data_IF_301132409358
#
_entry.id   IF_301132409358
#
_cell.length_a   1.000
_cell.length_b   1.000
_cell.length_c   1.000
_cell.angle_alpha   90.00
_cell.angle_beta   90.00
_cell.angle_gamma   90.00
#
_symmetry.space_group_name_H-M   'P 1'
#
loop_
_entity.id
_entity.type
_entity.pdbx_description
1 polymer ?
#
# COMPACT_ATOMS: atom_id res chain seq x y z
N UNK A 1 -7.85 2.80 -18.50
CA UNK A 1 -7.54 2.11 -20.11
C UNK A 1 -5.83 3.34 -19.94
N UNK A 2 -4.89 2.64 -20.99
CA UNK A 2 -4.23 3.50 -21.31
C UNK A 2 -4.81 3.98 -22.70
N UNK A 3 -4.58 5.45 -23.14
CA UNK A 3 -4.93 5.70 -24.18
C UNK A 3 -4.06 4.98 -25.52
N UNK A 4 -4.89 5.15 -26.33
CA UNK A 4 -3.59 4.90 -27.30
C UNK A 4 -2.42 5.08 -27.87
N UNK A 5 -2.48 6.44 -28.19
CA UNK A 5 -1.15 7.38 -27.95
C UNK A 5 0.28 6.92 -26.92
N UNK A 6 -0.32 6.48 -25.88
CA UNK A 6 0.41 5.78 -25.24
C UNK A 6 1.43 4.62 -24.99
N UNK A 7 0.50 3.97 -25.96
CA UNK A 7 0.72 2.66 -26.25
C UNK A 7 1.23 2.35 -27.33
N UNK A 8 1.13 3.31 -28.71
CA UNK A 8 2.13 3.49 -29.90
C UNK A 8 3.08 3.77 -29.54
N UNK A 9 3.13 5.18 -28.48
CA UNK A 9 4.60 6.03 -28.22
C UNK A 9 5.71 5.44 -27.78
N UNK A 10 5.11 4.08 -26.84
CA UNK A 10 6.27 3.41 -26.45
C UNK A 10 6.77 2.33 -27.14
N UNK A 11 5.74 2.07 -27.72
CA UNK A 11 6.43 0.74 -29.06
C UNK A 11 7.53 1.37 -30.24
N UNK A 12 7.00 2.75 -30.61
CA UNK A 12 8.31 3.73 -31.25
C UNK A 12 9.06 3.93 -30.11
N UNK A 13 9.25 4.05 -28.84
CA UNK A 13 10.11 4.37 -28.40
C UNK A 13 11.37 2.99 -28.04
N UNK A 14 10.30 2.15 -28.04
CA UNK A 14 10.94 0.61 -27.73
C UNK A 14 11.44 -0.18 -29.08
N UNK A 15 11.01 0.07 -30.64
CA UNK A 15 11.43 0.30 -31.20
C UNK A 15 12.87 0.34 -31.69
N UNK A 16 12.80 1.91 -31.16
CA UNK A 16 14.18 3.04 -31.33
C UNK A 16 15.30 2.52 -30.92
N UNK A 17 14.71 1.77 -29.11
CA UNK A 17 15.97 1.72 -28.16
C UNK A 17 16.06 0.52 -28.76
N UNK A 18 15.78 -0.83 -29.37
CA UNK A 18 16.30 -2.03 -29.75
C UNK A 18 17.04 -2.45 -31.10
N UNK A 19 16.57 -0.94 -32.00
CA UNK A 19 16.90 -0.93 -33.46
C UNK A 19 18.43 -1.49 -33.41
N UNK A 20 19.52 -0.74 -31.96
CA UNK A 20 21.54 -0.23 -32.46
C UNK A 20 21.31 -1.97 -31.52
N UNK A 21 20.48 -2.59 -31.01
CA UNK A 21 21.45 -4.05 -30.45
C UNK A 21 20.60 -5.31 -31.64
N UNK A 22 19.47 -4.98 -31.78
CA UNK A 22 18.50 -6.33 -31.93
C UNK A 22 19.29 -6.99 -33.64
N UNK A 23 20.13 -6.11 -34.23
CA UNK A 23 20.45 -6.44 -35.27
C UNK A 23 19.07 -6.59 -36.92
N UNK A 24 18.17 -6.63 -36.75
CA UNK A 24 16.89 -6.65 -37.29
C UNK A 24 16.13 -5.45 -37.99
N UNK A 25 15.64 -5.52 -38.94
CA UNK A 25 14.87 -4.68 -39.82
C UNK A 25 13.76 -4.05 -38.79
N UNK A 26 14.08 -2.56 -38.91
CA UNK A 26 12.76 -2.05 -38.42
C UNK A 26 11.43 -2.28 -38.97
N UNK A 27 11.32 -2.39 -40.08
CA UNK A 27 9.67 -3.18 -40.13
C UNK A 27 9.21 -4.54 -39.65
N UNK A 28 10.33 -5.20 -39.05
CA UNK A 28 9.86 -6.49 -38.30
C UNK A 28 9.85 -6.46 -36.62
N UNK A 29 10.30 -5.01 -36.01
CA UNK A 29 11.03 -4.70 -35.01
C UNK A 29 9.50 -3.98 -34.43
N UNK A 30 8.68 -3.02 -35.22
CA UNK A 30 7.71 -2.24 -35.07
C UNK A 30 6.71 -3.52 -34.62
N UNK A 31 5.95 -4.29 -35.77
CA UNK A 31 5.34 -5.01 -34.66
C UNK A 31 5.10 -5.69 -33.68
N UNK A 32 6.57 -6.37 -33.37
CA UNK A 32 6.39 -6.67 -32.26
C UNK A 32 6.80 -5.87 -30.77
N UNK A 33 7.23 -4.43 -31.08
CA UNK A 33 6.86 -3.86 -30.03
C UNK A 33 5.88 -3.54 -29.44
N UNK A 34 4.87 -3.34 -30.55
CA UNK A 34 3.28 -3.17 -30.19
C UNK A 34 2.92 -4.08 -30.12
N UNK A 35 2.76 -5.34 -30.41
CA UNK A 35 2.65 -6.61 -29.49
C UNK A 35 3.30 -6.58 -28.13
N UNK A 36 4.35 -6.29 -27.58
CA UNK A 36 4.95 -5.92 -26.53
C UNK A 36 4.13 -5.03 -25.71
N UNK A 37 3.55 -3.88 -26.49
CA UNK A 37 3.51 -2.62 -25.70
C UNK A 37 2.08 -3.22 -24.83
N UNK A 38 1.06 -3.84 -26.18
CA UNK A 38 -0.46 -4.28 -25.89
C UNK A 38 -0.24 -5.63 -24.72
N UNK A 39 0.97 -6.38 -24.70
CA UNK A 39 0.59 -7.67 -23.79
C UNK A 39 1.45 -7.06 -22.08
N UNK A 40 2.19 -6.27 -22.07
CA UNK A 40 2.84 -5.45 -20.69
C UNK A 40 0.90 -4.50 -20.60
N UNK A 41 0.88 -3.46 -21.69
CA UNK A 41 -0.42 -2.89 -21.34
C UNK A 41 -1.72 -4.32 -20.90
N UNK A 42 -1.94 -5.47 -21.52
CA UNK A 42 -2.78 -6.65 -20.26
C UNK A 42 -1.95 -7.05 -19.34
N UNK A 43 -1.12 -6.82 -18.86
CA UNK A 43 -0.99 -7.68 -17.74
C UNK A 43 -0.36 -6.64 -16.49
N UNK A 44 -0.72 -5.36 -17.06
CA UNK A 44 -0.71 -4.08 -15.37
C UNK A 44 -2.18 -4.14 -15.48
N UNK A 45 -3.07 -4.77 -15.91
CA UNK A 45 -4.53 -4.83 -15.51
C UNK A 45 -4.44 -5.74 -14.06
N UNK A 46 -4.00 -7.15 -14.43
CA UNK A 46 -4.05 -8.04 -13.33
C UNK A 46 -3.36 -7.49 -11.85
N UNK A 47 -2.01 -7.11 -12.40
CA UNK A 47 -1.00 -6.55 -11.75
C UNK A 47 -1.43 -5.17 -10.79
N UNK A 48 -1.98 -4.64 -11.06
CA UNK A 48 -2.89 -3.36 -10.14
C UNK A 48 -4.30 -3.91 -9.50
N UNK A 49 -4.90 -4.69 -9.91
CA UNK A 49 -5.58 -5.25 -9.02
C UNK A 49 -5.24 -6.17 -7.97
N UNK A 50 -3.91 -6.86 -8.27
CA UNK A 50 -3.32 -7.71 -7.38
C UNK A 50 -2.83 -6.43 -6.18
N UNK A 51 -2.15 -5.69 -6.60
CA UNK A 51 -1.42 -4.42 -5.67
C UNK A 51 -2.65 -4.05 -4.97
N UNK A 52 -3.49 -3.63 -5.55
CA UNK A 52 -4.70 -2.66 -4.47
C UNK A 52 -5.38 -4.11 -3.50
N UNK A 53 -5.21 -4.83 -3.94
CA UNK A 53 -6.20 -5.67 -2.74
C UNK A 53 -5.40 -6.67 -1.91
N UNK A 54 -3.73 -6.39 -1.74
CA UNK A 54 -3.11 -7.15 -1.23
C UNK A 54 -2.94 -6.65 0.11
N UNK A 55 -3.87 -5.46 0.61
CA UNK A 55 -3.61 -4.36 1.90
C UNK A 55 -2.29 -4.57 3.03
N UNK A 56 -0.83 -4.60 1.84
CA UNK A 56 0.72 -4.83 3.07
C UNK A 56 0.77 -3.40 3.51
N UNK A 57 -0.18 -2.67 3.51
CA UNK A 57 0.56 -1.58 4.54
C UNK A 57 -0.08 -1.82 6.52
N UNK A 58 -0.25 -2.80 6.51
CA UNK A 58 -0.45 -2.95 8.11
C UNK A 58 0.61 -4.06 8.22
N UNK A 59 1.84 -4.03 7.20
CA UNK A 59 2.58 -5.28 7.44
C UNK A 59 3.97 -4.55 7.34
N UNK A 60 4.73 -5.38 8.11
CA UNK A 60 6.62 -4.37 8.31
C UNK A 60 7.03 -3.92 6.60
N UNK A 61 7.84 -2.94 6.90
CA UNK A 61 8.74 -2.53 5.82
C UNK A 61 9.68 -3.36 4.81
N UNK A 62 9.97 -4.26 5.43
CA UNK A 62 10.96 -5.13 4.66
C UNK A 62 9.81 -6.17 3.91
N UNK A 63 8.88 -6.78 4.65
CA UNK A 63 8.24 -8.40 4.07
C UNK A 63 7.57 -7.15 3.04
N UNK A 64 6.73 -5.83 3.30
CA UNK A 64 6.16 -5.19 2.01
C UNK A 64 6.79 -4.87 0.78
N UNK A 65 8.43 -4.75 1.23
CA UNK A 65 9.07 -4.25 -0.38
C UNK A 65 9.14 -6.12 -0.58
N UNK A 66 9.57 -6.69 -0.13
CA UNK A 66 9.59 -8.35 -0.35
C UNK A 66 8.31 -8.56 -1.03
N UNK A 67 7.19 -8.81 -0.70
CA UNK A 67 6.28 -9.18 -1.74
C UNK A 67 5.63 -8.01 -2.96
N UNK A 68 5.96 -6.58 -3.09
CA UNK A 68 6.05 -5.87 -4.65
C UNK A 68 6.87 -6.39 -5.02
N UNK A 69 8.43 -6.82 -4.99
CA UNK A 69 9.28 -7.28 -5.76
C UNK A 69 8.68 -8.78 -6.22
N UNK A 70 8.53 -9.03 -5.31
CA UNK A 70 7.64 -10.95 -6.18
C UNK A 70 6.73 -10.15 -7.29
N UNK A 71 5.88 -9.79 -6.96
CA UNK A 71 5.05 -9.05 -7.98
C UNK A 71 5.28 -8.63 -9.25
N UNK A 72 6.47 -7.72 -8.96
CA UNK A 72 7.51 -7.56 -10.28
C UNK A 72 8.27 -8.47 -10.95
N UNK A 73 8.65 -9.67 -10.38
CA UNK A 73 9.18 -10.26 -10.48
C UNK A 73 8.19 -11.42 -11.36
N UNK A 74 7.34 -11.92 -10.72
CA UNK A 74 6.05 -12.76 -11.54
C UNK A 74 5.73 -12.08 -12.85
N UNK A 75 5.11 -10.93 -12.58
CA UNK A 75 4.71 -9.97 -13.84
C UNK A 75 6.02 -9.80 -15.06
N UNK A 76 7.09 -9.60 -14.65
CA UNK A 76 8.07 -9.67 -15.59
C UNK A 76 8.44 -10.80 -16.29
N UNK A 77 8.01 -11.97 -15.47
CA UNK A 77 8.52 -13.42 -16.09
C UNK A 77 7.16 -13.66 -16.70
N UNK A 78 5.75 -13.75 -16.48
CA UNK A 78 4.72 -13.81 -17.18
C UNK A 78 4.98 -12.92 -18.55
N UNK A 79 5.39 -11.25 -19.24
CA UNK A 79 5.44 -11.11 -19.74
C UNK A 79 6.65 -11.21 -20.83
N UNK A 80 7.98 -11.49 -19.91
CA UNK A 80 8.63 -11.98 -21.08
C UNK A 80 8.22 -13.89 -21.59
N UNK A 81 7.65 -14.67 -20.80
CA UNK A 81 7.11 -15.77 -21.46
C UNK A 81 6.35 -15.49 -22.46
N UNK A 82 5.43 -14.62 -22.30
CA UNK A 82 4.14 -14.50 -23.53
C UNK A 82 4.54 -13.89 -24.53
N UNK A 83 5.32 -12.97 -24.36
CA UNK A 83 6.02 -12.24 -25.90
C UNK A 83 6.76 -13.46 -26.57
N UNK A 84 7.78 -14.27 -25.85
CA UNK A 84 8.62 -15.45 -26.42
C UNK A 84 7.46 -16.32 -26.98
N UNK A 85 6.33 -16.49 -26.51
CA UNK A 85 5.38 -17.43 -26.96
C UNK A 85 4.26 -17.04 -27.86
N UNK A 86 4.48 -15.28 -27.93
CA UNK A 86 3.98 -15.28 -29.28
C UNK A 86 5.07 -15.17 -30.20
N UNK A 87 6.30 -14.75 -30.39
CA UNK A 87 6.99 -14.46 -31.42
C UNK A 87 6.99 -15.96 -31.87
N UNK A 88 7.21 -17.30 -31.41
CA UNK A 88 7.08 -18.77 -31.84
C UNK A 88 5.67 -19.31 -32.46
N UNK A 89 5.17 -18.39 -32.31
CA UNK A 89 2.98 -18.87 -32.79
C UNK A 89 3.34 -18.48 -34.11
N UNK A 90 3.37 -16.73 -33.78
CA UNK A 90 3.24 -15.83 -35.21
C UNK A 90 4.70 -15.58 -36.35
N UNK A 91 6.06 -15.87 -35.70
CA UNK A 91 6.85 -15.83 -36.53
C UNK A 91 7.87 -16.97 -36.91
N UNK A 92 7.08 -18.13 -36.44
CA UNK A 92 8.23 -19.31 -35.95
C UNK A 92 9.31 -19.80 -35.64
N UNK A 93 9.85 -20.97 -35.23
CA UNK A 93 11.01 -21.33 -34.32
C UNK A 93 12.45 -20.46 -35.10
N UNK A 94 12.32 -20.50 -36.03
CA UNK A 94 13.62 -19.94 -36.63
C UNK A 94 13.73 -18.41 -36.84
N UNK A 95 12.89 -17.90 -36.48
CA UNK A 95 12.89 -15.89 -36.30
C UNK A 95 13.01 -16.54 -34.93
N UNK A 96 12.20 -16.88 -34.01
CA UNK A 96 12.39 -16.29 -32.65
C UNK A 96 13.34 -17.03 -31.65
N UNK A 97 14.48 -18.12 -32.57
CA UNK A 97 16.00 -18.52 -32.15
C UNK A 97 16.66 -16.84 -32.60
N UNK A 98 16.68 -15.71 -33.13
CA UNK A 98 17.02 -14.30 -33.31
C UNK A 98 17.12 -13.70 -32.14
N UNK A 99 15.89 -13.83 -31.89
CA UNK A 99 15.34 -12.59 -30.92
C UNK A 99 15.49 -13.85 -29.07
N UNK A 100 16.10 -14.88 -29.10
CA UNK A 100 16.79 -15.59 -27.74
C UNK A 100 17.64 -14.09 -26.90
N UNK A 101 18.14 -13.62 -27.85
CA UNK A 101 19.42 -12.48 -27.15
C UNK A 101 18.96 -11.42 -26.45
N UNK A 102 17.53 -11.08 -27.08
CA UNK A 102 16.94 -10.23 -26.57
C UNK A 102 16.17 -10.42 -25.01
N UNK A 103 15.82 -11.50 -24.77
CA UNK A 103 15.11 -11.78 -23.83
C UNK A 103 15.50 -11.21 -22.29
N UNK A 104 16.78 -11.03 -21.90
CA UNK A 104 17.19 -10.85 -20.92
C UNK A 104 17.13 -9.10 -20.67
N UNK A 105 17.03 -8.58 -22.14
CA UNK A 105 16.74 -6.78 -22.23
C UNK A 105 15.65 -6.97 -22.00
N UNK A 106 14.79 -7.14 -23.07
CA UNK A 106 13.20 -7.24 -22.51
C UNK A 106 13.15 -7.72 -20.82
N UNK A 107 13.32 -8.70 -20.31
CA UNK A 107 12.79 -8.99 -18.95
C UNK A 107 13.45 -7.85 -18.32
N UNK A 108 14.52 -7.11 -18.19
CA UNK A 108 15.08 -5.74 -17.73
C UNK A 108 14.05 -4.72 -17.77
N UNK A 109 13.63 -4.34 -19.45
CA UNK A 109 12.79 -3.58 -19.80
C UNK A 109 11.43 -3.80 -18.85
N UNK A 110 10.33 -4.80 -18.63
CA UNK A 110 9.55 -5.14 -18.12
C UNK A 110 9.56 -4.82 -17.02
N UNK A 111 10.86 -5.14 -16.00
CA UNK A 111 11.16 -4.53 -14.69
C UNK A 111 11.11 -3.53 -14.21
N UNK A 112 11.06 -2.48 -15.05
CA UNK A 112 11.37 -0.84 -15.12
C UNK A 112 9.89 -0.62 -14.92
N UNK A 113 9.17 -1.01 -16.13
CA UNK A 113 7.78 -0.94 -16.38
C UNK A 113 6.84 -1.04 -15.37
N UNK A 114 6.98 -2.55 -14.39
CA UNK A 114 5.93 -2.62 -13.54
C UNK A 114 6.45 -2.08 -12.29
N UNK A 115 7.76 -2.18 -12.22
CA UNK A 115 8.39 -0.99 -11.33
C UNK A 115 7.58 0.52 -11.62
N UNK A 116 7.81 1.21 -12.07
CA UNK A 116 7.42 2.34 -12.70
C UNK A 116 5.55 2.73 -12.27
N UNK A 117 4.98 1.47 -12.80
CA UNK A 117 3.63 1.61 -12.54
C UNK A 117 3.44 1.37 -10.81
N UNK A 118 3.70 0.37 -10.08
CA UNK A 118 3.78 0.22 -9.03
C UNK A 118 4.17 1.45 -7.91
N UNK A 119 4.52 2.33 -8.29
CA UNK A 119 5.31 3.98 -8.01
C UNK A 119 4.19 4.86 -8.39
N UNK A 120 3.98 5.02 -9.66
CA UNK A 120 2.72 5.68 -9.94
C UNK A 120 1.35 5.22 -9.19
N UNK A 121 0.75 3.93 -8.74
CA UNK A 121 0.04 3.84 -8.05
C UNK A 121 0.07 4.50 -6.49
N UNK A 122 1.78 4.32 -5.96
CA UNK A 122 1.71 4.70 -4.77
C UNK A 122 1.79 5.90 -4.16
N UNK A 123 2.12 7.01 -5.22
CA UNK A 123 2.23 8.12 -5.36
C UNK A 123 0.54 8.90 -5.69
N UNK A 124 0.39 8.35 -6.25
CA UNK A 124 -1.44 8.54 -6.53
C UNK A 124 -2.65 8.65 -5.46
N UNK A 125 -2.28 7.20 -4.65
CA UNK A 125 -2.69 7.18 -3.50
C UNK A 125 -2.81 8.10 -2.55
N UNK A 126 -1.39 8.88 -2.19
CA UNK A 126 -1.11 9.76 -1.29
C UNK A 126 -0.83 11.09 -1.53
N UNK A 127 -1.36 11.53 -2.96
CA UNK A 127 -1.61 12.85 -3.62
C UNK A 127 -3.01 13.18 -3.25
N UNK A 128 -3.76 11.78 -3.17
CA UNK A 128 -5.43 11.89 -2.63
C UNK A 128 -5.87 12.29 -1.51
N UNK A 129 -5.05 11.69 -0.66
CA UNK A 129 -4.76 12.12 0.98
C UNK A 129 -4.85 13.34 1.18
N UNK A 130 -3.31 13.70 1.23
CA UNK A 130 -2.88 15.28 0.78
C UNK A 130 -4.01 16.22 0.80
N UNK A 131 -5.12 16.08 -0.54
CA UNK A 131 -5.81 16.71 -1.04
C UNK A 131 -7.10 17.44 0.02
N UNK A 132 -7.39 15.79 0.68
CA UNK A 132 -8.41 15.66 1.47
C UNK A 132 -8.10 16.64 2.45
N UNK A 133 -6.88 16.71 3.22
CA UNK A 133 -6.71 17.14 4.51
C UNK A 133 -6.11 19.10 4.61
N UNK A 134 -6.16 19.26 3.45
CA UNK A 134 -6.04 20.46 2.77
C UNK A 134 -7.15 21.45 3.28
N UNK A 135 -7.25 22.39 4.27
CA UNK A 135 -8.82 22.97 4.59
C UNK A 135 -8.76 23.94 3.65
N UNK A 136 -9.67 23.65 3.09
CA UNK A 136 -10.51 24.66 2.29
C UNK A 136 -10.54 26.17 2.78
N UNK A 137 -9.58 27.10 2.44
CA UNK A 137 -9.41 28.45 2.55
C UNK A 137 -10.66 29.13 2.31
N UNK A 138 -12.12 28.41 3.09
CA UNK A 138 -13.10 29.37 2.72
C UNK A 138 -13.38 30.94 3.66
N UNK A 139 -13.72 31.73 2.80
CA UNK A 139 -13.67 33.23 3.50
C UNK A 139 -14.52 33.07 3.99
N UNK A 140 -14.46 32.78 4.71
CA UNK A 140 -15.61 32.59 6.04
C UNK A 140 -15.99 34.28 6.55
N UNK A 141 -16.77 35.09 6.29
CA UNK A 141 -16.94 36.62 7.85
C UNK A 141 -16.61 36.56 8.58
N UNK A 142 -15.65 36.83 9.07
CA UNK A 142 -15.82 36.66 10.90
C UNK A 142 -16.42 37.66 11.58
N UNK A 143 -17.70 37.93 11.48
CA UNK A 143 -18.97 38.04 12.27
C UNK A 143 -18.29 38.47 13.93
N UNK A 144 -18.16 39.75 14.03
CA UNK A 144 -16.89 40.15 15.28
C UNK A 144 -18.48 40.53 16.52
N UNK A 145 -19.25 40.53 16.51
CA UNK A 145 -20.47 40.94 17.72
C UNK A 145 -20.92 39.30 18.66
N UNK A 146 -19.76 38.59 18.48
CA UNK A 146 -19.97 37.63 19.83
C UNK A 146 -19.23 37.85 21.78
N UNK A 147 -20.54 38.32 21.98
CA UNK A 147 -20.23 38.80 23.89
C UNK A 147 -19.33 38.51 23.97
N UNK A 148 -17.80 38.59 24.86
CA UNK A 148 -17.37 37.65 25.21
C UNK A 148 -17.51 37.06 26.56
N UNK A 149 -17.84 35.47 27.36
CA UNK A 149 -18.53 35.08 28.33
C UNK A 149 -17.33 35.57 29.77
N UNK A 150 -18.05 36.08 30.35
CA UNK A 150 -17.61 36.73 32.03
C UNK A 150 -17.31 35.39 32.50
N UNK A 151 -16.10 35.18 32.93
CA UNK A 151 -15.43 33.89 33.96
C UNK A 151 -15.34 34.81 35.10
N UNK A 152 -15.87 34.36 35.93
CA UNK A 152 -15.74 34.53 37.62
C UNK A 152 -14.12 33.92 38.43
N UNK A 153 -13.86 34.76 38.66
CA UNK A 153 -12.28 34.95 39.25
C UNK A 153 -12.27 33.99 40.09
N UNK A 154 -13.12 32.99 40.65
CA UNK A 154 -12.96 31.79 42.15
C UNK A 154 -12.37 30.17 40.46
N UNK A 155 -10.79 30.43 40.52
CA UNK A 155 -10.73 29.35 40.85
C UNK A 155 -9.04 29.62 40.60
N UNK A 156 -8.28 29.98 41.17
CA UNK A 156 -6.82 30.12 40.95
C UNK A 156 -5.94 29.74 42.57
N UNK A 157 -5.74 28.21 42.59
CA UNK A 157 -4.92 27.70 43.35
C UNK A 157 -3.98 27.15 42.83
N UNK A 158 -2.78 26.93 43.03
CA UNK A 158 -1.80 26.07 42.37
C UNK A 158 -1.13 25.03 43.07
N UNK A 159 -0.85 24.08 42.13
CA UNK A 159 -0.79 22.69 42.59
C UNK A 159 0.49 22.80 43.60
N UNK A 160 0.45 22.14 44.49
CA UNK A 160 1.50 21.70 45.96
C UNK A 160 1.18 21.55 47.01
N UNK A 161 1.96 20.30 48.18
CA UNK A 161 1.61 19.62 49.18
C UNK A 161 0.44 18.63 49.28
N UNK A 162 0.91 17.59 49.66
CA UNK A 162 0.41 15.95 49.74
C UNK A 162 1.27 14.87 49.98
N UNK A 163 2.89 15.06 49.84
CA UNK A 163 3.92 13.78 50.62
C UNK A 163 4.36 14.11 51.39
N UNK A 164 3.95 13.09 52.52
CA UNK A 164 4.38 12.42 54.32
C UNK A 164 3.46 11.42 54.55
N UNK A 165 4.24 10.38 54.94
CA UNK A 165 4.05 9.53 55.92
C UNK A 165 3.00 8.65 56.37
N UNK A 166 2.82 7.55 56.41
CA UNK A 166 3.31 6.45 57.58
C UNK A 166 3.20 5.19 57.53
N UNK A 167 3.35 4.12 58.22
CA UNK A 167 3.85 3.23 58.18
C UNK A 167 4.35 2.44 59.62
N UNK A 168 4.76 1.59 60.27
CA UNK A 168 4.88 0.36 59.31
C UNK A 168 4.31 -0.84 60.48
N UNK A 169 3.91 -1.98 60.07
CA UNK A 169 3.27 -3.38 60.63
C UNK A 169 2.64 -4.73 59.31
N UNK A 170 2.96 -5.61 59.75
CA UNK A 170 4.50 -6.75 59.40
C UNK A 170 3.74 -8.07 59.46
N UNK A 171 5.07 -8.19 57.99
CA UNK A 171 5.22 -9.59 58.16
C UNK A 171 5.08 -11.07 58.98
N UNK A 172 5.17 -12.42 58.45
CA UNK A 172 6.58 -12.71 57.39
C UNK A 172 6.14 -13.25 56.29
N UNK A 173 7.46 -13.82 55.81
CA UNK A 173 7.15 -14.74 54.42
C UNK A 173 7.38 -16.04 54.49
N UNK A 174 7.18 -17.18 52.88
CA UNK A 174 8.05 -17.95 52.93
C UNK A 174 8.67 -17.81 51.42
N UNK A 175 10.02 -18.19 51.35
CA UNK A 175 10.70 -18.02 50.19
C UNK A 175 11.52 -19.41 49.66
N UNK A 176 11.81 -19.64 48.81
CA UNK A 176 13.28 -20.41 47.83
C UNK A 176 12.79 -20.43 46.78
N UNK A 177 13.47 -19.84 45.80
CA UNK A 177 14.44 -19.64 44.57
C UNK A 177 15.03 -20.83 43.89
N UNK A 178 15.64 -20.63 42.89
CA UNK A 178 15.74 -20.32 41.69
C UNK A 178 16.10 -21.09 40.46
N UNK A 179 16.22 -20.24 38.98
CA UNK A 179 16.75 -20.67 37.70
C UNK A 179 16.29 -21.46 37.26
N UNK A 180 16.67 -21.25 35.73
CA UNK A 180 16.37 -21.44 34.50
C UNK A 180 16.91 -22.65 33.24
N UNK A 181 15.78 -22.39 31.81
CA UNK A 181 16.47 -22.90 30.97
C UNK A 181 15.66 -22.23 29.66
N UNK A 182 16.12 -22.51 28.70
CA UNK A 182 16.08 -21.24 27.28
C UNK A 182 16.24 -22.19 26.11
N UNK A 183 15.12 -22.46 25.49
CA UNK A 183 14.50 -23.37 23.92
C UNK A 183 13.65 -22.90 23.46
N UNK A 184 13.86 -22.49 22.45
CA UNK A 184 12.62 -22.18 21.61
C UNK A 184 11.56 -23.09 21.00
N UNK A 185 9.80 -22.60 21.11
CA UNK A 185 8.87 -23.15 19.60
C UNK A 185 8.30 -22.32 19.59
N UNK A 186 8.48 -21.32 18.57
CA UNK A 186 7.80 -19.53 18.36
C UNK A 186 6.66 -20.48 17.31
N UNK A 187 5.79 -21.61 16.98
CA UNK A 187 4.93 -22.11 16.03
C UNK A 187 3.36 -21.81 16.32
N UNK A 188 2.64 -21.46 15.78
CA UNK A 188 1.11 -21.12 15.78
C UNK A 188 0.78 -19.77 16.16
N UNK A 189 -0.30 -19.18 15.77
CA UNK A 189 -1.13 -18.28 16.55
C UNK A 189 -0.98 -17.21 16.91
N UNK A 190 -0.38 -16.18 15.97
CA UNK A 190 -0.67 -15.06 17.02
C UNK A 190 -1.85 -14.69 15.47
N UNK A 191 -3.02 -14.41 16.22
CA UNK A 191 -4.45 -14.04 15.57
C UNK A 191 -4.33 -12.78 15.98
N UNK A 192 -3.62 -11.58 15.31
CA UNK A 192 -3.95 -10.51 15.37
C UNK A 192 -5.60 -9.50 15.94
N UNK A 193 -5.97 -9.76 16.84
CA UNK A 193 -6.98 -9.06 17.54
C UNK A 193 -7.64 -7.87 16.53
N UNK A 194 -8.33 -7.59 16.04
CA UNK A 194 -8.40 -6.53 15.60
C UNK A 194 -9.08 -5.46 17.04
N UNK A 195 -8.67 -4.74 17.92
CA UNK A 195 -9.17 -4.14 19.22
C UNK A 195 -9.16 -2.93 19.04
N UNK A 196 -10.22 -2.54 17.49
CA UNK A 196 -10.72 -1.09 17.31
C UNK A 196 -11.70 -1.47 16.28
N UNK A 197 -13.17 -0.43 16.43
CA UNK A 197 -14.08 -0.73 15.17
C UNK A 197 -13.85 0.91 14.34
N UNK A 198 -14.18 0.54 13.03
CA UNK A 198 -14.63 2.29 12.18
C UNK A 198 -16.08 2.36 12.10
N UNK A 199 -16.43 3.49 12.69
CA UNK A 199 -18.03 3.55 12.34
C UNK A 199 -17.94 4.40 11.40
N UNK A 200 -18.29 4.25 10.06
CA UNK A 200 -18.77 5.16 9.38
C UNK A 200 -20.35 6.69 9.63
N UNK A 201 -20.24 7.18 10.15
CA UNK A 201 -21.99 8.19 10.33
C UNK A 201 -21.77 9.30 8.87
N UNK A 202 -22.44 8.96 8.27
CA UNK A 202 -22.32 10.04 6.44
C UNK A 202 -21.29 10.17 6.13
N UNK A 203 -20.74 11.28 6.15
CA UNK A 203 -19.10 11.63 5.66
C UNK A 203 -17.89 11.30 6.72
N UNK A 204 -18.34 11.22 8.24
CA UNK A 204 -17.18 11.01 9.16
C UNK A 204 -17.07 9.62 9.51
N UNK A 205 -15.91 9.48 9.87
CA UNK A 205 -15.23 7.56 10.28
C UNK A 205 -14.70 8.27 11.64
N UNK A 206 -15.34 7.38 13.39
CA UNK A 206 -15.12 7.52 14.38
C UNK A 206 -14.59 6.01 14.84
N UNK A 207 -13.09 6.27 15.41
CA UNK A 207 -12.28 5.22 15.47
C UNK A 207 -12.90 4.84 16.77
N UNK A 208 -13.25 3.90 17.20
CA UNK A 208 -13.58 3.72 19.08
C UNK A 208 -13.25 2.16 19.29
N UNK A 209 -11.91 1.91 20.16
CA UNK A 209 -11.34 0.63 20.86
C UNK A 209 -12.46 -0.18 21.39
N UNK A 210 -12.69 -1.44 21.52
CA UNK A 210 -13.00 -2.42 21.51
C UNK A 210 -13.84 -2.30 23.45
N UNK A 211 -12.60 -2.08 23.68
CA UNK A 211 -12.89 -1.96 25.71
C UNK A 211 -13.61 -0.88 25.35
N UNK A 212 -14.07 -0.05 24.77
CA UNK A 212 -14.88 1.15 25.26
C UNK A 212 -16.36 1.12 25.11
N UNK A 213 -16.95 0.05 24.37
CA UNK A 213 -18.43 -0.06 24.05
C UNK A 213 -18.87 -1.31 24.46
N UNK A 214 -19.59 -0.62 25.22
CA UNK A 214 -20.53 -1.56 26.48
C UNK A 214 -21.56 -2.50 25.76
N UNK A 215 -22.26 -2.08 24.79
CA UNK A 215 -22.89 -2.54 23.92
C UNK A 215 -23.64 -2.00 22.66
N UNK A 216 -24.59 -2.64 21.61
CA UNK A 216 -24.37 -2.10 20.62
C UNK A 216 -26.33 -2.36 20.46
N UNK A 217 -26.91 -1.07 20.03
CA UNK A 217 -28.48 -1.16 19.93
C UNK A 217 -28.88 -1.25 18.67
N UNK A 218 -29.44 -1.98 18.28
CA UNK A 218 -30.28 -1.33 17.06
C UNK A 218 -31.66 -0.68 17.48
N UNK A 219 -31.71 0.21 16.36
CA UNK A 219 -33.23 0.93 15.81
C UNK A 219 -33.52 1.16 14.97
N UNK A 220 -34.18 0.17 14.49
CA UNK A 220 -34.88 0.66 12.97
C UNK A 220 -33.32 -0.23 11.88
N UNK A 221 -33.00 0.33 11.01
CA UNK A 221 -32.00 0.54 9.92
C UNK A 221 -30.66 0.82 11.00
N UNK A 222 -30.54 1.74 11.94
CA UNK A 222 -29.51 2.28 12.67
C UNK A 222 -29.30 1.65 13.65
N UNK A 223 -27.86 1.67 13.69
CA UNK A 223 -27.27 0.79 14.99
C UNK A 223 -26.28 2.03 15.66
N UNK A 224 -26.69 1.81 16.97
CA UNK A 224 -26.06 2.44 17.71
C UNK A 224 -25.21 2.45 18.67
N UNK A 225 -23.71 2.41 19.27
CA UNK A 225 -22.88 2.26 19.65
C UNK A 225 -22.57 2.84 20.93
N UNK A 226 -22.78 1.86 22.27
CA UNK A 226 -22.92 3.10 23.92
C UNK A 226 -21.67 2.32 23.97
#
# INVERSE_FOLDING_TARGET
>A
MLPASALTGFALLQTLALLPVANIYFWQLLPDSLLHSLGCGLLAIPLLNVVRFSRLEAVSPTLRFVNYSMYVAVATAAAAGSAYLAELVIFGPDTAAGYQTLIPLRALLNACIFSGILVCVKTSDKESEITEIAPEAGDFPIDRDIPKPAIPDRFIESPMEASRQNNIHSEPAEQIDPTPSLAANPALTAISYTTRIALRSGTKIHVVPIDEVLYLQADGDYVQVV
#
